data_IF_786510943621
#
_entry.id   IF_786510943621
#
_cell.length_a   1.000
_cell.length_b   1.000
_cell.length_c   1.000
_cell.angle_alpha   90.00
_cell.angle_beta   90.00
_cell.angle_gamma   90.00
#
_symmetry.space_group_name_H-M   'P 1'
#
loop_
_entity.id
_entity.type
_entity.pdbx_description
1 polymer ?
#
# COMPACT_ATOMS: atom_id res chain seq x y z
N UNK A 1 4.80 -12.96 -7.75
CA UNK A 1 4.40 -13.77 -8.82
C UNK A 1 3.56 -12.68 -10.21
N UNK A 2 2.98 -11.64 -9.60
CA UNK A 2 2.59 -10.99 -10.17
C UNK A 2 3.23 -9.88 -11.22
N UNK A 3 3.94 -9.54 -10.46
CA UNK A 3 5.46 -8.50 -11.24
C UNK A 3 6.16 -9.65 -12.04
N UNK A 4 6.84 -10.82 -11.57
CA UNK A 4 7.44 -11.59 -13.19
C UNK A 4 6.73 -11.92 -14.33
N UNK A 5 5.61 -11.82 -14.00
CA UNK A 5 4.46 -11.48 -15.59
C UNK A 5 4.36 -10.40 -16.10
N UNK A 6 3.85 -9.25 -15.40
CA UNK A 6 4.27 -8.17 -15.77
C UNK A 6 5.70 -7.53 -16.47
N UNK A 7 6.90 -8.08 -15.96
CA UNK A 7 8.33 -7.88 -16.40
C UNK A 7 8.49 -8.60 -17.16
N UNK A 8 7.78 -9.98 -17.94
CA UNK A 8 7.74 -10.70 -19.07
C UNK A 8 7.00 -9.72 -20.01
N UNK A 9 5.93 -8.83 -19.99
CA UNK A 9 5.06 -8.63 -20.86
C UNK A 9 5.69 -7.51 -21.08
N UNK A 10 6.71 -6.27 -20.23
CA UNK A 10 7.17 -5.64 -20.44
C UNK A 10 8.58 -5.54 -21.45
N UNK A 11 9.22 -6.86 -21.09
CA UNK A 11 10.25 -7.23 -21.86
C UNK A 11 9.91 -7.84 -23.12
N UNK A 12 8.84 -8.08 -23.56
CA UNK A 12 8.39 -8.23 -25.24
C UNK A 12 7.80 -6.95 -25.87
N UNK A 13 7.34 -6.01 -25.08
CA UNK A 13 6.66 -4.83 -25.50
C UNK A 13 7.80 -3.86 -25.67
N UNK A 14 9.17 -4.01 -24.82
CA UNK A 14 9.87 -2.32 -24.89
C UNK A 14 11.20 -2.95 -24.71
N UNK A 15 11.84 -2.73 -26.20
CA UNK A 15 13.79 -3.22 -26.69
C UNK A 15 14.27 -2.13 -25.77
N UNK A 16 13.25 -0.77 -25.28
CA UNK A 16 14.22 0.71 -25.04
C UNK A 16 14.38 0.76 -23.61
N UNK A 17 13.61 -0.36 -22.73
CA UNK A 17 13.62 0.26 -21.36
C UNK A 17 14.79 -0.79 -20.72
N UNK A 18 16.31 -0.02 -20.23
CA UNK A 18 16.79 -0.87 -19.50
C UNK A 18 16.69 -2.18 -18.06
N UNK A 19 17.11 -3.30 -18.43
CA UNK A 19 16.92 -4.41 -17.49
C UNK A 19 16.79 -3.90 -16.07
N UNK A 20 17.64 -2.42 -15.69
CA UNK A 20 18.08 -2.66 -13.99
C UNK A 20 17.19 -1.63 -13.96
N UNK A 21 15.90 -1.15 -14.08
CA UNK A 21 15.42 0.28 -13.35
C UNK A 21 13.99 -0.57 -13.26
N UNK A 22 13.60 -1.41 -13.10
CA UNK A 22 12.18 -2.36 -12.61
C UNK A 22 12.23 -3.11 -11.25
N UNK A 23 12.16 -2.56 -10.55
CA UNK A 23 12.12 -3.03 -9.24
C UNK A 23 11.77 -4.83 -9.07
N UNK A 24 12.72 -5.40 -8.22
CA UNK A 24 11.97 -6.84 -8.31
C UNK A 24 11.13 -7.07 -7.71
N UNK A 25 10.47 -6.58 -6.54
CA UNK A 25 9.00 -6.61 -6.02
C UNK A 25 8.59 -4.97 -5.88
N UNK A 26 7.68 -4.77 -5.53
CA UNK A 26 6.86 -3.85 -4.93
C UNK A 26 6.26 -4.46 -3.56
N UNK A 27 6.56 -3.63 -2.20
CA UNK A 27 6.49 -4.04 -0.87
C UNK A 27 5.01 -3.28 -0.30
N UNK A 28 4.72 -4.38 0.75
CA UNK A 28 3.38 -3.89 1.39
C UNK A 28 3.93 -2.74 2.29
N UNK A 29 3.13 -1.36 1.64
CA UNK A 29 3.48 -0.41 2.61
C UNK A 29 4.28 0.84 1.78
N UNK A 30 4.63 0.18 0.24
CA UNK A 30 5.53 0.91 -0.20
C UNK A 30 4.56 2.47 -0.08
N UNK A 31 5.20 3.48 -1.13
CA UNK A 31 4.61 4.99 -1.57
C UNK A 31 4.81 4.97 -2.38
N UNK A 32 3.65 5.24 -3.31
CA UNK A 32 3.35 5.82 -4.39
C UNK A 32 2.50 7.39 -4.63
N UNK A 33 3.46 8.17 -5.34
CA UNK A 33 2.57 9.18 -6.31
C UNK A 33 1.86 8.90 -7.35
N UNK A 34 0.24 9.11 -7.00
CA UNK A 34 -0.36 9.23 -8.43
C UNK A 34 -0.38 10.25 -9.59
N UNK A 35 0.69 10.28 -10.35
CA UNK A 35 0.58 10.53 -11.59
C UNK A 35 -0.38 11.20 -12.72
N UNK A 36 -1.32 9.84 -13.00
CA UNK A 36 -2.63 10.50 -13.37
C UNK A 36 -3.87 9.15 -13.35
N UNK A 37 -4.92 9.76 -13.31
CA UNK A 37 -5.94 9.01 -13.52
C UNK A 37 -6.74 8.74 -14.97
N UNK A 38 -6.27 7.54 -14.90
CA UNK A 38 -6.70 6.77 -16.29
C UNK A 38 -7.80 6.43 -16.36
N UNK A 39 -8.65 5.85 -15.51
CA UNK A 39 -10.15 5.25 -15.82
C UNK A 39 -10.67 4.71 -14.87
N UNK A 40 -11.79 5.33 -14.20
CA UNK A 40 -12.51 4.76 -13.15
C UNK A 40 -13.92 3.64 -13.52
N UNK A 41 -14.08 2.75 -12.70
CA UNK A 41 -15.33 1.91 -13.26
C UNK A 41 -15.68 1.22 -11.47
N UNK A 42 -17.01 1.14 -11.51
CA UNK A 42 -18.00 0.40 -10.78
C UNK A 42 -17.91 -0.58 -10.86
N UNK A 43 -17.55 -2.03 -10.75
CA UNK A 43 -18.08 -3.45 -10.71
C UNK A 43 -17.80 -4.27 -9.30
N UNK A 44 -18.34 -5.24 -9.38
CA UNK A 44 -18.69 -6.30 -8.70
C UNK A 44 -18.73 -5.52 -7.24
N UNK A 45 -19.35 -4.58 -7.30
CA UNK A 45 -19.67 -4.05 -5.94
C UNK A 45 -18.61 -3.10 -5.38
N UNK A 46 -17.47 -2.83 -6.02
CA UNK A 46 -16.51 -2.50 -5.43
C UNK A 46 -15.91 -1.33 -6.59
N UNK A 47 -15.15 -0.11 -5.92
CA UNK A 47 -15.19 0.99 -7.50
C UNK A 47 -13.43 0.78 -7.46
N UNK A 48 -13.21 0.55 -8.61
CA UNK A 48 -11.84 0.65 -9.23
C UNK A 48 -11.11 1.53 -10.32
N UNK A 49 -9.65 1.84 -9.78
CA UNK A 49 -9.33 2.88 -10.96
C UNK A 49 -7.93 2.49 -11.65
N UNK A 50 -7.85 3.09 -12.69
CA UNK A 50 -6.59 2.33 -13.58
C UNK A 50 -5.73 3.86 -13.43
N UNK A 51 -4.59 3.79 -12.23
CA UNK A 51 -3.69 4.59 -12.02
C UNK A 51 -2.44 4.66 -12.71
N UNK A 52 -1.58 5.77 -13.38
CA UNK A 52 -0.22 5.84 -13.25
C UNK A 52 0.68 6.16 -12.30
N UNK A 53 1.26 5.42 -11.40
CA UNK A 53 1.87 5.54 -10.34
C UNK A 53 3.65 5.86 -10.33
N UNK A 54 3.84 6.70 -9.39
CA UNK A 54 5.36 6.51 -9.49
C UNK A 54 5.40 6.31 -8.32
N UNK A 55 7.12 5.56 -8.32
CA UNK A 55 7.51 5.10 -6.86
C UNK A 55 8.97 5.83 -6.70
N UNK A 56 8.69 6.68 -5.75
CA UNK A 56 9.82 7.50 -5.57
C UNK A 56 11.26 6.68 -5.03
N UNK A 57 11.03 5.42 -4.40
CA UNK A 57 11.66 5.14 -3.45
C UNK A 57 12.50 3.96 -4.33
N UNK A 58 11.98 3.49 -5.68
CA UNK A 58 12.18 2.94 -7.04
C UNK A 58 13.03 3.54 -7.77
N UNK A 59 13.60 4.38 -7.40
CA UNK A 59 14.37 5.47 -8.74
C UNK A 59 13.56 5.90 -9.79
N UNK A 60 11.73 6.32 -9.20
CA UNK A 60 10.77 6.79 -9.92
C UNK A 60 9.65 6.22 -10.52
N UNK A 61 10.17 4.59 -10.57
CA UNK A 61 9.70 3.57 -11.45
C UNK A 61 8.17 3.70 -11.86
N UNK A 62 7.35 4.02 -12.75
CA UNK A 62 6.49 4.09 -12.81
C UNK A 62 5.60 3.10 -13.51
N UNK A 63 4.34 2.88 -13.09
CA UNK A 63 3.55 1.54 -13.01
C UNK A 63 2.10 1.67 -13.35
N UNK A 64 1.61 1.66 -14.71
CA UNK A 64 -0.23 1.53 -14.57
C UNK A 64 -0.93 0.65 -13.49
N UNK A 65 -1.32 0.58 -12.99
CA UNK A 65 -1.63 -0.29 -12.02
C UNK A 65 -3.56 -0.14 -11.94
N UNK A 66 -4.00 -1.25 -11.63
CA UNK A 66 -5.69 -0.94 -11.21
C UNK A 66 -5.04 -1.26 -9.82
N UNK A 67 -5.94 0.12 -8.91
CA UNK A 67 -6.17 -0.02 -7.98
C UNK A 67 -8.04 -0.31 -7.42
N UNK A 68 -8.05 -0.28 -5.97
CA UNK A 68 -8.99 -0.68 -5.04
C UNK A 68 -9.04 0.74 -4.47
N UNK A 69 -10.84 1.15 -4.57
CA UNK A 69 -10.70 2.78 -4.16
C UNK A 69 -11.34 2.88 -2.84
N UNK A 70 -12.00 1.29 -2.57
CA UNK A 70 -12.85 1.31 -1.17
C UNK A 70 -11.72 1.48 0.14
N UNK A 71 -10.81 1.03 -0.27
CA UNK A 71 -9.88 1.04 1.28
C UNK A 71 -9.29 2.25 1.23
N UNK A 72 -9.62 3.34 0.83
CA UNK A 72 -9.38 4.46 0.61
C UNK A 72 -9.57 5.42 2.03
N UNK A 73 -11.37 4.88 1.57
CA UNK A 73 -12.32 5.77 2.97
C UNK A 73 -12.62 4.78 4.08
N UNK A 74 -11.99 3.12 4.15
CA UNK A 74 -12.43 1.89 5.11
C UNK A 74 -11.01 2.29 6.40
N UNK A 75 -11.95 2.14 7.67
CA UNK A 75 -11.02 2.18 8.63
C UNK A 75 -9.59 1.09 8.56
N UNK A 76 -10.14 0.10 7.86
CA UNK A 76 -9.67 -1.57 8.01
C UNK A 76 -8.00 -1.44 6.81
N UNK A 77 -7.27 -2.01 7.48
CA UNK A 77 -6.04 -2.08 6.33
C UNK A 77 -6.04 -2.05 4.94
N UNK A 78 -7.40 -3.12 5.00
CA UNK A 78 -6.94 -4.16 3.65
C UNK A 78 -8.83 -4.62 3.29
N UNK A 79 -9.16 -4.87 2.47
CA UNK A 79 -10.63 -5.27 2.59
C UNK A 79 -11.26 -6.49 3.61
N UNK A 80 -12.40 -6.25 4.12
CA UNK A 80 -12.31 -7.57 5.32
C UNK A 80 -12.86 -8.85 4.49
N UNK A 81 -12.04 -9.92 5.15
CA UNK A 81 -12.32 -11.60 4.88
C UNK A 81 -13.79 -11.48 3.90
N UNK A 82 -15.18 -11.07 4.30
CA UNK A 82 -16.11 -11.22 3.91
C UNK A 82 -16.01 -10.55 2.29
N UNK A 83 -15.94 -9.34 2.20
CA UNK A 83 -15.99 -8.59 1.07
C UNK A 83 -14.54 -9.29 0.13
N UNK A 84 -13.37 -9.73 0.46
CA UNK A 84 -12.69 -10.57 -0.72
C UNK A 84 -13.37 -11.83 -0.75
N UNK A 85 -13.71 -12.08 -0.32
CA UNK A 85 -14.69 -13.22 -0.78
C UNK A 85 -15.80 -13.08 -1.59
N UNK A 86 -16.50 -11.92 -1.42
CA UNK A 86 -17.73 -11.27 -2.23
C UNK A 86 -16.97 -10.95 -3.20
N UNK A 87 -15.64 -10.55 -3.51
CA UNK A 87 -14.88 -10.17 -4.89
C UNK A 87 -14.61 -10.85 -5.61
N UNK A 88 -14.39 -12.04 -4.87
CA UNK A 88 -13.94 -13.29 -5.45
C UNK A 88 -15.04 -14.22 -6.18
N UNK A 89 -16.26 -14.05 -5.30
CA UNK A 89 -17.29 -15.02 -5.75
C UNK A 89 -17.83 -14.07 -7.28
N UNK A 90 -18.23 -12.89 -7.31
CA UNK A 90 -18.10 -11.80 -8.43
C UNK A 90 -17.16 -12.05 -9.61
N UNK A 91 -16.09 -12.49 -9.57
CA UNK A 91 -14.83 -12.69 -10.93
C UNK A 91 -15.12 -13.75 -10.68
N UNK A 92 -15.21 -15.18 -9.75
CA UNK A 92 -15.67 -16.76 -10.48
C UNK A 92 -16.73 -16.42 -11.60
N UNK A 93 -17.82 -15.46 -11.44
CA UNK A 93 -19.26 -15.51 -12.03
C UNK A 93 -18.92 -15.61 -13.69
N UNK A 94 -17.46 -14.13 -13.96
CA UNK A 94 -17.01 -14.32 -15.45
C UNK A 94 -16.39 -15.13 -16.04
N UNK A 95 -15.48 -16.17 -14.85
CA UNK A 95 -15.20 -17.18 -15.27
C UNK A 95 -16.01 -18.58 -15.73
N UNK A 96 -17.16 -18.89 -15.09
CA UNK A 96 -17.97 -19.79 -15.56
C UNK A 96 -17.27 -20.39 -16.49
N UNK A 97 -17.52 -19.94 -17.90
CA UNK A 97 -17.61 -20.75 -18.83
C UNK A 97 -15.90 -21.46 -19.18
N UNK A 98 -15.02 -21.42 -18.30
CA UNK A 98 -13.71 -22.16 -18.29
C UNK A 98 -14.42 -23.44 -18.19
N UNK A 99 -14.27 -24.62 -18.21
CA UNK A 99 -14.47 -26.09 -18.10
C UNK A 99 -13.88 -26.21 -16.76
N UNK A 100 -12.47 -26.27 -16.64
CA UNK A 100 -11.52 -27.10 -15.51
C UNK A 100 -11.52 -25.94 -14.40
N UNK A 101 -11.71 -26.59 -13.68
CA UNK A 101 -11.46 -25.49 -12.61
C UNK A 101 -9.93 -25.02 -11.98
N UNK A 102 -9.47 -25.86 -12.83
CA UNK A 102 -7.90 -25.35 -12.46
C UNK A 102 -7.70 -24.39 -13.22
N UNK A 103 -7.91 -24.33 -14.68
CA UNK A 103 -7.94 -23.48 -15.23
C UNK A 103 -8.60 -21.92 -14.91
N UNK A 104 -9.59 -22.09 -14.43
CA UNK A 104 -10.56 -20.98 -13.99
C UNK A 104 -10.02 -20.04 -12.50
N UNK A 105 -9.60 -21.42 -11.91
CA UNK A 105 -8.72 -20.39 -10.90
C UNK A 105 -7.26 -19.62 -11.12
N UNK A 106 -6.75 -20.69 -12.43
CA UNK A 106 -5.52 -19.15 -12.96
C UNK A 106 -5.63 -18.34 -13.43
N UNK A 107 -7.18 -18.45 -14.10
CA UNK A 107 -7.37 -17.32 -15.12
C UNK A 107 -8.04 -15.91 -13.88
N UNK A 108 -9.09 -16.85 -12.79
CA UNK A 108 -8.86 -15.61 -11.65
C UNK A 108 -7.73 -14.85 -10.61
N UNK A 109 -6.62 -15.68 -10.56
CA UNK A 109 -5.62 -15.53 -10.51
C UNK A 109 -4.71 -14.49 -11.40
N UNK A 110 -4.84 -14.30 -12.49
CA UNK A 110 -4.50 -13.07 -13.37
C UNK A 110 -5.63 -12.32 -13.55
N UNK A 111 -6.28 -11.67 -13.14
CA UNK A 111 -7.41 -11.16 -13.57
C UNK A 111 -6.88 -9.68 -13.00
N UNK A 112 -7.42 -8.53 -13.44
CA UNK A 112 -6.66 -7.02 -12.93
C UNK A 112 -7.27 -6.74 -11.53
N UNK A 113 -8.94 -6.68 -11.86
CA UNK A 113 -9.23 -6.59 -10.26
C UNK A 113 -9.13 -7.62 -9.12
N UNK A 114 -8.80 -8.43 -9.48
CA UNK A 114 -8.88 -9.70 -8.46
C UNK A 114 -7.11 -9.24 -7.68
N UNK A 115 -6.48 -9.05 -8.93
CA UNK A 115 -5.15 -8.06 -8.23
C UNK A 115 -5.17 -6.79 -7.84
N UNK A 116 -5.98 -6.39 -7.52
CA UNK A 116 -5.84 -4.48 -7.69
C UNK A 116 -5.38 -4.36 -6.38
N UNK A 117 -4.31 -3.61 -6.94
CA UNK A 117 -3.66 -2.76 -5.57
C UNK A 117 -4.84 -1.80 -4.62
N UNK A 118 -5.11 -2.54 -3.09
CA UNK A 118 -5.12 -1.80 -2.22
C UNK A 118 -4.22 -0.75 -1.44
N UNK A 119 -4.93 0.21 -1.68
CA UNK A 119 -4.23 1.72 -1.89
C UNK A 119 -4.36 2.24 -0.13
N UNK A 120 -3.89 3.09 0.51
CA UNK A 120 -4.36 3.69 1.56
C UNK A 120 -3.52 5.05 1.54
N UNK A 121 -4.25 6.33 1.41
CA UNK A 121 -3.38 7.85 1.80
C UNK A 121 -2.39 7.68 2.78
N UNK A 122 -1.34 8.11 1.97
CA UNK A 122 0.21 8.15 3.08
C UNK A 122 0.04 9.83 3.44
N UNK A 123 -0.76 10.49 3.90
CA UNK A 123 -0.27 11.63 4.80
C UNK A 123 -0.24 11.33 5.81
N UNK A 124 -0.42 9.91 6.88
CA UNK A 124 -0.03 9.66 7.83
C UNK A 124 0.40 7.84 8.45
N UNK A 125 1.52 7.74 8.44
CA UNK A 125 1.68 6.25 8.63
C UNK A 125 2.02 5.64 10.18
N UNK A 126 1.61 4.75 9.78
CA UNK A 126 1.84 3.72 11.75
C UNK A 126 3.29 3.76 12.10
N UNK A 127 4.11 3.99 12.83
CA UNK A 127 5.24 3.98 13.67
C UNK A 127 5.72 2.16 13.06
N UNK A 128 5.20 1.50 13.21
CA UNK A 128 5.51 0.17 12.84
C UNK A 128 5.96 0.16 11.19
N UNK A 129 4.87 0.90 10.23
CA UNK A 129 5.32 0.91 8.80
C UNK A 129 6.13 1.85 8.53
N UNK A 130 6.85 2.42 9.25
CA UNK A 130 7.77 3.46 9.31
C UNK A 130 9.30 2.95 9.80
N UNK A 131 8.84 1.91 10.09
CA UNK A 131 10.48 0.46 10.78
C UNK A 131 11.21 1.26 9.06
N UNK A 132 12.44 0.75 8.68
CA UNK A 132 13.40 0.83 7.95
C UNK A 132 13.24 2.53 6.95
N UNK A 133 12.26 3.33 7.10
CA UNK A 133 12.31 4.95 6.61
C UNK A 133 13.24 5.33 7.59
N UNK A 134 13.44 6.25 6.78
CA UNK A 134 14.34 7.71 7.04
C UNK A 134 13.43 8.94 6.72
N UNK A 135 13.65 10.08 7.56
CA UNK A 135 12.85 11.46 7.01
C UNK A 135 13.56 12.38 7.35
N UNK A 136 13.89 14.09 6.95
CA UNK A 136 14.40 15.04 7.04
C UNK A 136 13.85 15.45 8.58
N UNK A 137 11.96 15.51 7.83
CA UNK A 137 11.30 16.28 9.09
C UNK A 137 10.06 14.77 9.56
N UNK A 138 10.39 14.79 10.58
CA UNK A 138 9.30 13.85 11.06
C UNK A 138 8.10 14.98 12.65
N UNK A 139 6.82 14.48 12.06
CA UNK A 139 5.77 14.52 13.42
C UNK A 139 5.49 13.43 14.16
N UNK A 140 5.11 13.35 14.98
CA UNK A 140 5.12 12.36 16.19
C UNK A 140 3.74 12.48 16.63
N UNK A 141 2.65 11.83 16.45
CA UNK A 141 1.68 12.18 17.09
C UNK A 141 1.34 10.43 18.13
N UNK A 142 1.17 10.99 19.60
CA UNK A 142 1.28 10.22 20.22
C UNK A 142 -0.27 9.75 20.51
N UNK A 143 -1.06 10.65 20.25
CA UNK A 143 -2.47 10.39 20.23
C UNK A 143 -2.71 10.04 21.81
N UNK A 144 -3.80 9.77 21.92
CA UNK A 144 -4.37 9.69 23.25
C UNK A 144 -3.92 8.27 23.90
N UNK A 145 -2.89 8.49 25.23
CA UNK A 145 -2.20 8.07 26.25
C UNK A 145 -2.91 7.87 27.43
N UNK A 146 -2.55 6.80 28.36
CA UNK A 146 -3.29 6.87 29.56
C UNK A 146 -1.85 6.50 30.52
N UNK A 147 -1.39 6.53 31.75
CA UNK A 147 -0.35 6.46 32.52
C UNK A 147 -0.26 4.44 32.54
N UNK A 148 -1.40 3.94 32.47
CA UNK A 148 -1.19 2.37 32.39
C UNK A 148 -0.58 2.06 30.68
N UNK A 149 -0.76 2.67 29.98
CA UNK A 149 -0.27 2.76 28.39
C UNK A 149 1.46 2.73 28.42
N UNK A 150 1.59 2.95 29.67
CA UNK A 150 3.08 3.13 29.80
C UNK A 150 4.18 2.41 29.85
N UNK A 151 3.98 1.33 29.22
CA UNK A 151 4.64 -0.13 29.05
C UNK A 151 6.18 -0.14 28.25
N UNK A 152 6.91 -1.03 28.74
CA UNK A 152 7.98 -1.16 27.78
C UNK A 152 8.23 -1.58 26.43
N UNK A 153 7.32 -1.97 25.99
CA UNK A 153 6.51 -1.26 24.72
C UNK A 153 6.39 0.19 23.64
N UNK A 154 6.25 0.90 24.75
CA UNK A 154 5.64 2.38 24.50
C UNK A 154 6.93 3.00 24.29
N UNK A 155 8.36 2.10 25.23
CA UNK A 155 9.52 3.14 25.11
C UNK A 155 9.90 2.31 23.56
N UNK A 156 9.91 0.79 23.48
CA UNK A 156 10.24 0.50 21.77
C UNK A 156 9.27 1.36 20.93
N UNK A 157 8.40 1.82 20.99
CA UNK A 157 7.57 2.46 20.14
C UNK A 157 8.40 4.18 19.82
N UNK A 158 8.42 4.75 21.00
CA UNK A 158 9.01 5.92 21.07
C UNK A 158 10.40 6.07 20.39
N UNK A 159 11.43 5.14 20.66
CA UNK A 159 12.43 4.94 19.90
C UNK A 159 12.49 4.57 18.09
N UNK A 160 11.85 3.81 17.96
CA UNK A 160 11.36 3.27 17.02
C UNK A 160 10.64 5.23 15.96
N UNK A 161 9.54 5.80 16.75
CA UNK A 161 9.36 6.83 15.76
C UNK A 161 10.35 7.59 15.77
N UNK A 162 10.86 8.07 16.96
CA UNK A 162 12.21 9.49 17.51
C UNK A 162 13.22 8.77 16.21
N UNK A 163 13.82 7.51 16.28
CA UNK A 163 15.01 7.99 14.90
C UNK A 163 14.52 7.71 13.67
N UNK A 164 13.15 8.08 13.29
CA UNK A 164 12.69 8.09 11.88
C UNK A 164 13.32 9.47 11.30
N UNK A 165 13.43 10.45 11.97
CA UNK A 165 14.33 11.95 11.97
C UNK A 165 15.07 11.73 11.84
N UNK A 166 15.91 12.72 10.74
CA UNK A 166 17.12 13.00 10.59
C UNK A 166 17.60 13.99 11.05
N UNK A 167 17.01 14.89 10.82
CA UNK A 167 17.13 16.65 10.60
C UNK A 167 16.13 17.13 11.98
N UNK A 168 14.84 17.24 12.08
CA UNK A 168 13.54 17.89 12.98
C UNK A 168 12.76 16.48 13.46
N UNK A 169 12.40 16.63 14.46
CA UNK A 169 11.41 15.85 15.13
C UNK A 169 11.05 16.66 15.60
N UNK A 170 8.99 16.84 15.51
CA UNK A 170 7.79 17.28 15.98
C UNK A 170 7.10 16.69 16.74
N UNK A 171 6.97 16.91 18.02
CA UNK A 171 5.93 15.89 18.65
C UNK A 171 3.99 16.62 18.69
N UNK A 172 3.58 16.08 18.35
CA UNK A 172 2.21 16.36 18.10
C UNK A 172 1.28 15.82 19.47
N UNK A 173 0.39 16.29 19.81
CA UNK A 173 -0.23 16.32 21.13
C UNK A 173 0.63 15.33 22.25
N UNK A 174 1.82 16.00 22.79
CA UNK A 174 1.91 15.97 23.61
C UNK A 174 1.81 15.61 25.23
N UNK A 175 1.84 15.14 26.00
CA UNK A 175 1.50 15.26 27.40
C UNK A 175 2.88 16.27 28.20
N UNK A 176 2.66 17.19 28.84
CA UNK A 176 2.88 17.97 29.15
C UNK A 176 3.98 17.45 30.85
N UNK A 177 3.35 16.72 31.19
CA UNK A 177 3.78 15.94 32.00
C UNK A 177 5.09 14.96 31.14
N UNK A 178 5.08 14.77 30.10
CA UNK A 178 6.53 14.08 29.46
C UNK A 178 7.68 15.06 28.80
N UNK A 179 7.25 16.18 29.20
CA UNK A 179 8.36 17.20 28.37
C UNK A 179 9.40 17.90 29.39
N UNK A 180 10.05 17.85 29.21
CA UNK A 180 10.88 18.75 30.84
C UNK A 180 11.24 20.17 29.75
N UNK A 181 10.50 20.74 30.75
CA UNK A 181 10.56 22.83 30.34
C UNK A 181 11.68 22.96 31.16
N UNK A 182 13.11 23.54 30.35
CA UNK A 182 14.36 23.98 31.11
C UNK A 182 13.48 25.75 31.22
#
# INVERSE_FOLDING_TARGET
YWMEEERKKMKEKDNQVPSNDIPAFLANGDRAKVLKVRRRIDLYGFRFATLLLQFPDYGNYELEATVLLDTLTSEAPALTHEQQEQLFHQIEEDYQDVPLKADRMKAIRQDQFYNALQVKFAYAVTCHKAQGGQWAHVYVDQGYMTDDMLTPDYIHWLYTAFTRATEMLYLVNWPETQIETS
#
